data_IF_764767639583
#
_entry.id   IF_764767639583
#
_cell.length_a   1.000
_cell.length_b   1.000
_cell.length_c   1.000
_cell.angle_alpha   90.00
_cell.angle_beta   90.00
_cell.angle_gamma   90.00
#
_symmetry.space_group_name_H-M   'P 1'
#
loop_
_entity.id
_entity.type
_entity.pdbx_description
1 polymer ?
#
# COMPACT_ATOMS: atom_id res chain seq x y z
N UNK A 1 -13.12 29.56 8.13
CA UNK A 1 -12.06 29.22 6.69
C UNK A 1 -12.88 27.96 5.99
N UNK A 2 -12.98 28.07 4.81
CA UNK A 2 -13.57 27.00 3.88
C UNK A 2 -12.69 26.13 3.36
N UNK A 3 -12.32 25.08 4.39
CA UNK A 3 -11.55 24.09 2.76
C UNK A 3 -11.64 23.97 1.74
N UNK A 4 -10.25 23.71 1.02
CA UNK A 4 -10.38 23.78 -0.49
C UNK A 4 -11.15 22.34 -0.69
N UNK A 5 -12.12 22.01 -1.13
CA UNK A 5 -12.71 20.39 -1.74
C UNK A 5 -12.10 20.05 -2.87
N UNK A 6 -11.25 18.64 -2.84
CA UNK A 6 -10.26 18.17 -4.00
C UNK A 6 -10.73 18.34 -4.72
N UNK A 7 -10.40 18.97 -5.72
CA UNK A 7 -10.44 18.76 -7.15
C UNK A 7 -11.15 17.44 -7.95
N UNK A 8 -11.95 17.76 -8.46
CA UNK A 8 -11.97 15.98 -9.33
C UNK A 8 -11.23 15.38 -10.38
N UNK A 9 -10.16 16.37 -10.93
CA UNK A 9 -9.17 15.65 -11.38
C UNK A 9 -8.19 15.05 -10.46
N UNK A 10 -8.01 15.97 -9.42
CA UNK A 10 -6.96 15.29 -7.89
C UNK A 10 -7.34 13.71 -7.77
N UNK A 11 -8.71 13.62 -7.68
CA UNK A 11 -9.06 12.28 -7.22
C UNK A 11 -8.64 11.43 -8.53
N UNK A 12 -9.19 11.37 -9.72
CA UNK A 12 -8.78 10.77 -10.80
C UNK A 12 -7.37 10.42 -10.72
N UNK A 13 -6.35 11.32 -10.60
CA UNK A 13 -4.92 11.11 -10.89
C UNK A 13 -4.88 10.13 -9.59
N UNK A 14 -5.13 10.48 -8.70
CA UNK A 14 -4.47 9.66 -7.22
C UNK A 14 -5.10 8.28 -7.58
N UNK A 15 -6.29 7.92 -8.16
CA UNK A 15 -7.00 7.09 -7.87
C UNK A 15 -6.59 5.80 -9.00
N UNK A 16 -6.01 6.31 -10.54
CA UNK A 16 -4.65 5.77 -11.38
C UNK A 16 -3.73 5.53 -10.71
N UNK A 17 -3.08 6.42 -9.89
CA UNK A 17 -1.66 6.12 -9.46
C UNK A 17 -1.81 5.31 -8.34
N UNK A 18 -2.86 4.67 -7.55
CA UNK A 18 -3.11 3.71 -6.66
C UNK A 18 -3.17 2.54 -7.41
N UNK A 19 -3.86 2.76 -8.38
CA UNK A 19 -4.10 1.43 -9.22
C UNK A 19 -3.03 0.96 -10.06
N UNK A 20 -2.23 1.43 -10.36
CA UNK A 20 -0.95 1.53 -10.91
C UNK A 20 0.47 0.92 -9.95
N UNK A 21 0.36 2.07 -8.78
CA UNK A 21 1.32 0.86 -8.02
C UNK A 21 1.02 -0.76 -7.34
N UNK A 22 -0.55 -0.22 -6.83
CA UNK A 22 -0.58 -2.39 -6.44
C UNK A 22 -0.39 -3.19 -7.58
N UNK A 23 -0.87 -2.74 -8.94
CA UNK A 23 -0.65 -3.60 -10.12
C UNK A 23 0.98 -4.00 -10.24
N UNK A 24 1.77 -3.00 -9.44
CA UNK A 24 3.39 -2.70 -9.70
C UNK A 24 3.86 -4.07 -8.28
N UNK A 25 3.24 -3.53 -7.61
CA UNK A 25 3.23 -4.92 -6.13
C UNK A 25 2.99 -6.34 -6.36
N UNK A 26 1.87 -6.64 -6.96
CA UNK A 26 1.19 -7.53 -6.91
C UNK A 26 2.57 -8.33 -8.69
N UNK A 27 2.74 -7.42 -9.00
CA UNK A 27 3.84 -8.50 -10.37
C UNK A 27 5.40 -7.99 -9.67
N UNK A 28 5.58 -7.87 -8.72
CA UNK A 28 6.78 -7.55 -8.11
C UNK A 28 7.13 -8.78 -6.82
N UNK A 29 5.70 -9.01 -6.44
CA UNK A 29 5.62 -10.07 -5.57
C UNK A 29 5.57 -11.63 -6.14
N UNK A 30 4.96 -11.29 -7.35
CA UNK A 30 4.25 -12.76 -8.17
C UNK A 30 6.17 -12.80 -8.78
N UNK A 31 6.77 -11.93 -9.44
CA UNK A 31 8.05 -12.31 -9.39
C UNK A 31 9.28 -12.80 -8.37
N UNK A 32 8.86 -12.57 -7.19
CA UNK A 32 9.60 -12.63 -5.92
C UNK A 32 10.62 -11.42 -5.48
N UNK A 33 10.65 -10.06 -6.22
CA UNK A 33 11.12 -8.88 -5.89
C UNK A 33 10.57 -8.60 -4.65
N UNK A 34 10.47 -8.92 -3.59
CA UNK A 34 10.32 -8.28 -2.21
C UNK A 34 10.40 -7.23 -1.72
N UNK A 35 11.83 -6.37 -1.96
CA UNK A 35 12.51 -5.57 -2.09
C UNK A 35 11.81 -4.05 -2.65
N UNK A 36 11.27 -4.73 -4.20
CA UNK A 36 10.57 -3.72 -5.02
C UNK A 36 8.95 -3.98 -4.30
N UNK A 37 8.33 -4.82 -4.35
CA UNK A 37 6.57 -5.03 -3.49
C UNK A 37 7.05 -3.59 -2.71
N UNK A 38 8.03 -4.19 -1.35
CA UNK A 38 8.46 -3.12 -0.30
C UNK A 38 7.84 -1.74 -0.78
N UNK A 39 9.16 -1.10 -1.39
CA UNK A 39 9.39 -0.04 -1.83
C UNK A 39 8.04 0.87 -2.98
N UNK A 40 7.52 -0.01 -3.09
CA UNK A 40 5.81 0.50 -3.82
C UNK A 40 4.88 0.66 -2.79
N UNK A 41 4.90 -0.73 -1.79
CA UNK A 41 4.09 -0.53 -0.25
C UNK A 41 4.21 0.96 0.67
N UNK A 42 5.47 1.22 0.48
CA UNK A 42 5.85 2.37 1.18
C UNK A 42 5.29 3.23 0.38
N UNK A 43 5.37 3.88 -0.52
CA UNK A 43 4.84 4.57 -1.73
C UNK A 43 2.91 5.02 -1.87
N UNK A 44 2.43 3.74 -1.73
CA UNK A 44 1.41 3.49 -1.61
C UNK A 44 0.54 4.10 -0.21
N UNK A 45 1.27 3.65 0.90
CA UNK A 45 1.25 4.10 2.34
C UNK A 45 1.21 6.02 2.33
N UNK A 46 2.35 6.29 1.53
CA UNK A 46 2.41 8.18 1.39
C UNK A 46 1.18 8.58 0.94
N UNK A 47 0.58 7.80 -0.17
CA UNK A 47 -0.60 8.22 -1.35
C UNK A 47 -1.82 8.16 -0.47
N UNK A 48 -1.86 7.43 0.46
CA UNK A 48 -3.10 7.24 1.60
C UNK A 48 -2.92 8.36 2.59
N UNK A 49 -1.66 8.83 2.76
CA UNK A 49 -1.46 9.79 3.77
C UNK A 49 -1.69 11.38 2.94
N UNK A 50 -1.32 11.53 2.10
CA UNK A 50 -1.68 12.30 0.94
C UNK A 50 -3.44 12.60 0.71
N UNK A 51 -3.92 11.76 0.40
CA UNK A 51 -4.93 11.32 -0.18
C UNK A 51 -6.01 12.11 1.29
N UNK A 52 -5.96 11.34 2.51
CA UNK A 52 -6.16 11.92 3.65
C UNK A 52 -5.81 13.15 3.90
N UNK A 53 -4.80 13.79 3.69
CA UNK A 53 -4.66 15.35 4.10
C UNK A 53 -5.74 16.09 2.64
N UNK A 54 -6.36 15.69 2.10
CA UNK A 54 -7.13 15.91 0.85
C UNK A 54 -8.25 15.65 1.34
N UNK A 55 -8.92 15.28 2.39
CA UNK A 55 -10.11 14.50 2.77
C UNK A 55 -10.54 14.07 1.36
N UNK A 56 -9.26 13.09 0.75
CA UNK A 56 -9.98 11.82 0.46
C UNK A 56 -9.83 10.18 0.85
N UNK A 57 -10.72 9.73 1.57
CA UNK A 57 -10.96 8.38 2.08
C UNK A 57 -10.02 7.36 0.73
N UNK A 58 -9.23 5.96 0.98
CA UNK A 58 -8.96 5.05 0.50
C UNK A 58 -9.43 3.90 1.40
N UNK A 59 -10.63 3.57 1.61
CA UNK A 59 -10.42 2.47 2.67
C UNK A 59 -9.61 0.83 1.61
N UNK A 60 -10.00 1.18 0.64
CA UNK A 60 -10.01 -0.44 -0.69
C UNK A 60 -7.70 -0.39 0.21
N UNK A 61 -7.38 1.27 -0.05
CA UNK A 61 -5.99 1.12 -0.15
C UNK A 61 -5.68 0.33 1.24
N UNK A 62 -5.86 1.00 2.13
CA UNK A 62 -5.91 0.78 3.59
C UNK A 62 -6.02 -0.60 4.04
N UNK A 63 -6.93 -1.08 3.04
CA UNK A 63 -7.17 -2.91 3.87
C UNK A 63 -6.16 -3.86 2.50
N UNK A 64 -5.99 -2.92 1.86
CA UNK A 64 -4.94 -3.97 0.60
C UNK A 64 -3.63 -3.85 1.77
N UNK A 65 -2.92 -2.79 2.14
CA UNK A 65 -1.96 -2.45 2.66
C UNK A 65 -1.94 -3.39 4.08
N UNK A 66 -2.86 -3.54 4.92
CA UNK A 66 -3.33 -4.21 6.14
C UNK A 66 -2.99 -5.66 5.33
N UNK A 67 -3.57 -6.35 4.63
CA UNK A 67 -3.43 -7.43 4.37
C UNK A 67 -1.84 -8.20 4.09
N UNK A 68 -1.34 -7.04 3.41
CA UNK A 68 0.19 -7.01 2.88
C UNK A 68 1.33 -6.96 4.07
N UNK A 69 0.93 -6.62 5.13
CA UNK A 69 1.33 -6.30 6.81
C UNK A 69 0.80 -7.66 7.41
N UNK A 70 0.12 -7.90 7.30
CA UNK A 70 -0.43 -9.24 7.87
C UNK A 70 0.63 -10.27 7.57
N UNK A 71 0.90 -10.97 6.30
CA UNK A 71 1.46 -11.82 5.58
C UNK A 71 2.77 -11.78 5.82
N UNK A 72 3.30 -10.70 5.82
CA UNK A 72 4.70 -10.43 6.54
C UNK A 72 5.19 -11.27 7.50
N UNK A 73 4.43 -10.62 8.69
CA UNK A 73 4.01 -11.12 10.24
C UNK A 73 3.88 -12.72 10.18
N UNK A 74 3.33 -13.13 9.61
CA UNK A 74 3.12 -15.02 9.37
C UNK A 74 4.44 -15.40 8.89
N UNK A 75 5.07 -14.93 8.00
CA UNK A 75 6.31 -15.41 7.29
C UNK A 75 7.30 -15.78 8.39
N UNK A 76 7.99 -14.12 8.98
CA UNK A 76 8.58 -14.23 9.95
C UNK A 76 8.57 -15.20 10.90
N UNK A 77 7.08 -15.50 11.12
CA UNK A 77 6.86 -16.63 12.59
C UNK A 77 7.01 -17.84 12.33
N UNK A 78 6.98 -17.85 10.84
CA UNK A 78 7.11 -19.61 10.17
C UNK A 78 8.58 -19.96 10.31
N UNK A 79 9.42 -18.63 10.15
CA UNK A 79 10.85 -19.07 10.28
C UNK A 79 11.31 -19.02 11.55
N UNK A 80 10.85 -18.82 12.46
CA UNK A 80 11.13 -18.80 13.84
C UNK A 80 11.61 -20.54 14.64
N UNK A 81 10.37 -21.21 13.90
CA UNK A 81 10.68 -22.30 14.74
C UNK A 81 11.10 -23.51 14.36
N UNK A 82 12.83 -23.47 13.65
CA UNK A 82 13.43 -24.34 13.30
C UNK A 82 14.82 -24.15 14.35
N UNK A 83 15.11 -23.56 14.94
CA UNK A 83 16.56 -23.94 16.07
C UNK A 83 16.17 -24.09 17.71
N UNK A 84 15.36 -25.22 18.06
CA UNK A 84 15.75 -26.12 19.24
C UNK A 84 16.01 -27.20 19.33
N UNK A 85 17.15 -27.62 18.89
CA UNK A 85 18.36 -28.76 18.75
C UNK A 85 18.18 -29.38 20.46
#
# INVERSE_FOLDING_TARGET
MQEPSPTPSFVAELSERVQRTRATIDSAAASGDDDLAQAFLDDLEALVDLAAAHDVALPDTVAYLADHQSGRVLDLRSGAECATA
#
